data_IF_561189229360
#
_entry.id   IF_561189229360
#
_cell.length_a   1.000
_cell.length_b   1.000
_cell.length_c   1.000
_cell.angle_alpha   90.00
_cell.angle_beta   90.00
_cell.angle_gamma   90.00
#
_symmetry.space_group_name_H-M   'P 1'
#
loop_
_entity.id
_entity.type
_entity.pdbx_description
1 polymer ?
#
# COMPACT_ATOMS: atom_id res chain seq x y z
N UNK A 1 -31.39 -17.19 3.54
CA UNK A 1 -32.72 -16.23 3.64
C UNK A 1 -33.30 -15.98 2.64
N UNK A 2 -32.50 -16.42 1.37
CA UNK A 2 -33.04 -15.77 -0.28
C UNK A 2 -34.67 -15.79 -0.38
N UNK A 3 -34.95 -16.86 -0.40
CA UNK A 3 -36.02 -17.60 -0.46
C UNK A 3 -37.16 -16.87 0.44
N UNK A 4 -36.45 -15.91 0.98
CA UNK A 4 -37.35 -14.57 2.13
C UNK A 4 -37.58 -13.26 1.22
N UNK A 5 -36.71 -13.09 0.00
CA UNK A 5 -36.66 -12.00 -0.94
C UNK A 5 -37.53 -12.14 -1.91
N UNK A 6 -38.19 -11.29 -2.03
CA UNK A 6 -39.19 -11.08 -3.45
C UNK A 6 -38.08 -9.41 -4.18
N UNK A 7 -38.60 -9.96 -6.13
CA UNK A 7 -37.99 -8.96 -6.75
C UNK A 7 -38.69 -7.89 -6.52
N UNK A 8 -38.54 -6.56 -6.51
CA UNK A 8 -39.07 -5.68 -6.15
C UNK A 8 -39.10 -4.83 -4.21
N UNK A 9 -38.59 -5.63 -3.97
CA UNK A 9 -38.27 -5.65 -2.11
C UNK A 9 -37.00 -4.26 -1.96
N UNK A 10 -36.95 -3.25 -1.21
CA UNK A 10 -36.88 -2.58 -1.08
C UNK A 10 -35.45 -2.37 0.23
N UNK A 11 -35.47 -3.99 1.19
CA UNK A 11 -34.73 -4.07 1.81
C UNK A 11 -35.12 -5.78 2.54
N UNK A 12 -34.43 -5.96 3.19
CA UNK A 12 -34.71 -7.53 3.91
C UNK A 12 -34.24 -7.33 5.51
N UNK A 13 -34.93 -7.48 6.42
CA UNK A 13 -34.52 -8.06 7.61
C UNK A 13 -33.90 -9.34 7.83
N UNK A 14 -32.76 -9.03 8.10
CA UNK A 14 -32.01 -10.71 8.42
C UNK A 14 -31.28 -10.89 9.78
N UNK A 15 -31.42 -11.86 10.63
CA UNK A 15 -30.48 -11.84 11.95
C UNK A 15 -29.50 -11.87 11.39
N UNK A 16 -28.67 -11.48 12.66
CA UNK A 16 -26.88 -11.34 12.27
C UNK A 16 -26.76 -12.95 13.26
N UNK A 17 -25.50 -13.68 12.76
CA UNK A 17 -25.53 -15.04 13.20
C UNK A 17 -24.72 -14.46 14.54
N UNK A 18 -23.79 -13.47 14.38
CA UNK A 18 -22.88 -13.36 15.69
C UNK A 18 -23.26 -12.63 16.56
N UNK A 19 -24.29 -11.86 16.30
CA UNK A 19 -24.77 -10.51 17.64
C UNK A 19 -26.54 -11.06 17.99
N UNK A 20 -26.96 -11.93 17.26
CA UNK A 20 -28.45 -12.61 17.48
C UNK A 20 -28.94 -11.20 17.05
N UNK A 21 -28.52 -10.34 16.59
CA UNK A 21 -29.56 -9.12 16.41
C UNK A 21 -30.64 -8.79 15.12
N UNK A 22 -31.05 -8.31 14.86
CA UNK A 22 -31.74 -8.26 13.51
C UNK A 22 -31.40 -7.03 13.16
N UNK A 23 -31.24 -7.44 11.38
CA UNK A 23 -29.97 -6.24 10.75
C UNK A 23 -30.53 -5.79 9.68
N UNK A 24 -31.15 -5.26 9.37
CA UNK A 24 -31.46 -3.96 8.05
C UNK A 24 -31.21 -4.09 6.85
N UNK A 25 -30.92 -4.94 5.44
CA UNK A 25 -30.46 -4.45 4.73
C UNK A 25 -30.97 -4.23 3.44
N UNK A 26 -30.73 -3.17 2.72
CA UNK A 26 -30.86 -2.43 2.12
C UNK A 26 -30.72 -2.89 0.32
N UNK A 27 -31.62 -3.83 -0.14
CA UNK A 27 -31.63 -3.90 -1.84
C UNK A 27 -31.90 -3.05 -2.95
N UNK A 28 -31.74 -3.35 -3.82
CA UNK A 28 -31.88 -3.05 -4.83
C UNK A 28 -33.51 -3.71 -6.06
N UNK A 29 -34.71 -3.20 -5.71
CA UNK A 29 -35.37 -3.34 -5.93
C UNK A 29 -35.53 -4.01 -7.65
N UNK A 30 -34.40 -3.08 -8.30
CA UNK A 30 -34.68 -3.41 -10.16
C UNK A 30 -34.22 -4.64 -10.34
N UNK A 31 -33.11 -4.97 -9.04
CA UNK A 31 -31.92 -6.59 -9.54
C UNK A 31 -33.02 -8.06 -8.60
N UNK A 32 -32.61 -9.05 -9.39
CA UNK A 32 -33.19 -9.98 -8.63
C UNK A 32 -32.71 -10.26 -7.11
N UNK A 33 -33.35 -11.40 -6.54
CA UNK A 33 -32.81 -11.23 -5.09
C UNK A 33 -31.10 -12.19 -5.17
N UNK A 34 -31.10 -12.51 -5.78
CA UNK A 34 -29.77 -13.42 -6.14
C UNK A 34 -28.53 -12.52 -6.79
N UNK A 35 -29.01 -11.11 -7.72
CA UNK A 35 -27.98 -10.46 -7.99
C UNK A 35 -27.84 -9.42 -7.25
N UNK A 36 -28.55 -9.26 -6.34
CA UNK A 36 -28.58 -8.16 -4.79
C UNK A 36 -27.78 -9.04 -3.66
N UNK A 37 -27.65 -10.55 -3.58
CA UNK A 37 -26.61 -10.76 -2.94
C UNK A 37 -25.42 -11.35 -3.15
N UNK A 38 -25.10 -11.42 -4.86
CA UNK A 38 -24.06 -11.53 -5.32
C UNK A 38 -22.79 -9.96 -5.31
N UNK A 39 -24.28 -9.23 -5.55
CA UNK A 39 -23.57 -7.87 -5.24
C UNK A 39 -22.93 -7.43 -3.73
N UNK A 40 -23.25 -7.52 -3.08
CA UNK A 40 -22.65 -7.30 -1.63
C UNK A 40 -21.68 -8.26 -1.74
N UNK A 41 -21.57 -9.52 -1.90
CA UNK A 41 -20.59 -10.57 -2.08
C UNK A 41 -19.38 -10.25 -2.62
N UNK A 42 -19.36 -9.28 -4.27
CA UNK A 42 -18.52 -8.75 -4.45
C UNK A 42 -18.18 -7.56 -3.94
N UNK A 43 -18.68 -6.83 -3.23
CA UNK A 43 -18.23 -5.78 -2.46
C UNK A 43 -17.47 -5.74 -1.71
N UNK A 44 -17.91 -6.79 -0.88
CA UNK A 44 -16.80 -7.62 0.72
C UNK A 44 -15.45 -8.03 0.22
N UNK A 45 -15.44 -8.83 -1.46
CA UNK A 45 -14.49 -9.53 -1.46
C UNK A 45 -13.63 -8.31 -1.94
N UNK A 46 -13.96 -7.35 -2.66
CA UNK A 46 -13.61 -6.18 -2.88
C UNK A 46 -12.75 -5.43 -2.28
N UNK A 47 -13.58 -5.21 -1.03
CA UNK A 47 -13.28 -4.12 0.31
C UNK A 47 -11.41 -4.91 1.03
N UNK A 48 -12.36 -6.72 1.41
CA UNK A 48 -11.36 -7.22 1.65
C UNK A 48 -10.23 -7.29 0.74
N UNK A 49 -9.95 -7.66 0.07
CA UNK A 49 -8.31 -7.07 -0.81
C UNK A 49 -8.03 -5.93 -0.93
N UNK A 50 -9.10 -4.60 -0.70
CA UNK A 50 -8.47 -3.44 -0.34
C UNK A 50 -7.58 -3.45 1.02
N UNK A 51 -7.92 -3.93 1.91
CA UNK A 51 -7.42 -3.69 3.35
C UNK A 51 -6.30 -4.32 3.33
N UNK A 52 -5.93 -5.16 2.59
CA UNK A 52 -4.78 -5.93 2.88
C UNK A 52 -3.69 -5.37 2.12
N UNK A 53 -4.52 -5.05 1.03
CA UNK A 53 -3.50 -3.99 -0.50
C UNK A 53 -2.72 -2.99 0.41
N UNK A 54 -3.97 -2.03 1.16
CA UNK A 54 -3.73 -0.79 1.98
C UNK A 54 -2.81 -1.03 2.88
N UNK A 55 -2.80 -2.07 3.87
CA UNK A 55 -2.21 -2.31 4.92
C UNK A 55 -0.45 -2.37 4.25
N UNK A 56 -0.54 -3.58 3.08
CA UNK A 56 0.83 -3.73 2.51
C UNK A 56 1.76 -1.94 2.38
N UNK A 57 0.79 -1.45 1.58
CA UNK A 57 1.25 -0.06 1.42
C UNK A 57 1.46 1.02 2.15
N UNK A 58 0.68 0.78 3.49
CA UNK A 58 1.09 1.74 4.88
C UNK A 58 1.87 1.39 5.30
N UNK A 59 2.96 -0.01 5.50
CA UNK A 59 4.08 -0.68 5.79
C UNK A 59 4.89 -0.06 4.84
N UNK A 60 4.51 -0.35 3.10
CA UNK A 60 6.23 0.51 2.36
C UNK A 60 5.76 1.83 2.61
N UNK A 61 5.38 2.73 2.74
CA UNK A 61 5.28 4.10 3.12
C UNK A 61 6.02 3.88 4.35
N UNK A 62 5.69 3.58 5.49
CA UNK A 62 6.23 3.60 6.62
C UNK A 62 8.53 3.61 6.49
N UNK A 63 8.56 2.09 5.81
CA UNK A 63 9.79 1.92 5.84
C UNK A 63 10.32 3.01 4.87
N UNK A 64 9.80 3.52 3.50
CA UNK A 64 10.45 4.77 2.86
C UNK A 64 10.44 5.85 4.07
N UNK A 65 9.56 6.05 4.63
CA UNK A 65 9.82 7.04 5.33
C UNK A 65 10.66 7.25 6.38
N UNK A 66 11.40 6.31 6.79
CA UNK A 66 12.29 5.66 7.86
C UNK A 66 13.69 5.80 7.16
N UNK A 67 13.66 4.59 5.62
CA UNK A 67 14.87 5.61 4.60
C UNK A 67 15.20 6.80 4.62
N UNK A 68 14.14 7.58 4.13
CA UNK A 68 14.08 9.46 3.91
C UNK A 68 14.79 9.41 5.42
N UNK A 69 14.40 9.51 6.16
CA UNK A 69 14.99 9.94 7.51
C UNK A 69 16.43 9.42 7.22
N UNK A 70 17.03 8.30 7.13
CA UNK A 70 18.33 7.63 6.93
C UNK A 70 19.08 8.77 6.04
N UNK A 71 18.46 8.90 5.00
CA UNK A 71 19.10 9.97 3.91
C UNK A 71 19.61 11.12 4.32
N UNK A 72 18.27 11.95 5.21
CA UNK A 72 18.02 13.13 5.50
C UNK A 72 19.89 13.45 6.07
N UNK A 73 19.43 12.49 7.71
CA UNK A 73 20.23 12.45 8.92
C UNK A 73 21.83 12.04 7.99
N UNK A 74 22.19 11.27 7.08
CA UNK A 74 23.65 10.83 6.05
C UNK A 74 23.75 12.79 5.72
N UNK A 75 22.71 13.44 5.27
CA UNK A 75 23.69 14.47 4.48
C UNK A 75 23.72 15.50 5.56
N UNK A 76 23.61 15.18 6.99
CA UNK A 76 24.38 16.47 7.64
C UNK A 76 25.66 16.18 7.93
N UNK A 77 26.06 14.97 7.48
CA UNK A 77 27.23 14.21 8.01
C UNK A 77 28.24 14.03 6.82
N UNK A 78 27.89 14.12 5.66
CA UNK A 78 28.27 13.45 4.34
C UNK A 78 29.27 14.67 3.61
N UNK A 79 30.23 14.42 3.36
CA UNK A 79 31.56 15.29 2.12
C UNK A 79 30.33 15.37 0.62
N UNK A 80 31.43 16.61 0.11
CA UNK A 80 30.54 16.84 -1.36
C UNK A 80 31.08 15.41 -2.55
N UNK A 81 31.87 14.50 -1.70
CA UNK A 81 32.26 13.67 -3.05
C UNK A 81 31.43 12.44 -2.60
N UNK A 82 30.42 12.23 -1.21
CA UNK A 82 29.71 11.49 -1.14
C UNK A 82 27.96 11.53 -1.93
N UNK A 83 27.93 12.60 -1.82
CA UNK A 83 26.79 13.08 -2.79
C UNK A 83 26.13 12.56 -3.93
N UNK A 84 27.31 12.20 -4.97
CA UNK A 84 26.99 11.59 -6.04
C UNK A 84 26.20 10.08 -5.79
N UNK A 85 26.84 9.44 -5.20
CA UNK A 85 26.83 8.21 -4.62
C UNK A 85 25.28 8.15 -4.10
N UNK A 86 24.96 8.67 -2.85
CA UNK A 86 23.52 9.01 -2.60
C UNK A 86 22.54 9.13 -3.60
N UNK A 87 22.84 10.08 -4.46
CA UNK A 87 22.08 10.65 -5.75
C UNK A 87 22.49 9.52 -6.71
N UNK A 88 22.93 8.50 -6.71
CA UNK A 88 22.72 7.11 -7.36
C UNK A 88 22.33 5.67 -7.11
N UNK A 89 21.99 6.31 -5.50
CA UNK A 89 21.23 5.03 -5.36
C UNK A 89 19.60 5.59 -5.25
N UNK A 90 19.16 6.69 -5.11
CA UNK A 90 18.06 7.36 -4.69
C UNK A 90 17.37 6.99 -6.49
N UNK A 91 18.29 7.04 -7.76
CA UNK A 91 18.33 6.90 -8.86
C UNK A 91 18.32 5.33 -9.13
N UNK A 92 18.56 4.58 -8.59
CA UNK A 92 18.60 3.38 -8.97
C UNK A 92 17.26 2.34 -8.19
N UNK A 93 16.33 3.25 -7.22
CA UNK A 93 15.57 2.99 -6.16
C UNK A 93 14.19 3.37 -7.20
N UNK A 94 14.53 4.70 -8.32
CA UNK A 94 13.68 5.05 -9.22
C UNK A 94 13.16 6.37 -8.29
N UNK A 95 13.50 6.97 -7.03
CA UNK A 95 13.10 8.02 -6.26
C UNK A 95 13.61 8.94 -7.02
N UNK A 96 14.80 8.88 -8.19
CA UNK A 96 15.01 9.88 -8.93
C UNK A 96 15.15 9.86 -10.45
N UNK A 97 15.44 10.50 -11.38
CA UNK A 97 15.89 10.41 -12.66
C UNK A 97 17.55 10.47 -13.20
N UNK A 98 18.09 8.96 -13.48
CA UNK A 98 19.34 9.18 -13.87
C UNK A 98 19.84 10.34 -14.49
N UNK A 99 20.67 11.14 -14.54
CA UNK A 99 21.34 12.04 -15.50
C UNK A 99 21.93 11.42 -16.71
N UNK A 100 21.25 11.81 -17.80
CA UNK A 100 21.68 11.75 -19.64
C UNK A 100 23.25 11.69 -19.55
N UNK A 101 24.10 12.10 -18.73
CA UNK A 101 25.31 12.56 -19.57
C UNK A 101 26.51 11.93 -18.22
N UNK A 102 25.86 10.64 -17.56
CA UNK A 102 27.10 10.28 -17.14
C UNK A 102 28.48 9.45 -18.05
N UNK A 103 29.05 10.04 -18.91
CA UNK A 103 30.53 9.38 -18.98
C UNK A 103 30.36 8.29 -18.34
N UNK A 104 30.42 6.99 -18.63
CA UNK A 104 30.64 6.15 -17.83
C UNK A 104 32.07 5.62 -16.80
N UNK A 105 31.51 6.20 -15.33
CA UNK A 105 32.58 6.60 -13.99
C UNK A 105 33.24 5.15 -13.88
N UNK A 106 34.07 4.73 -13.81
CA UNK A 106 34.21 3.38 -13.68
C UNK A 106 34.05 2.81 -12.01
N UNK A 107 33.43 1.70 -12.40
CA UNK A 107 32.86 1.12 -10.82
C UNK A 107 33.86 1.67 -9.49
N UNK A 108 33.50 2.52 -8.70
CA UNK A 108 34.20 3.19 -7.74
C UNK A 108 34.62 1.69 -6.99
N UNK A 109 36.20 1.61 -6.12
CA UNK A 109 36.33 0.14 -5.85
C UNK A 109 35.59 0.99 -3.84
N UNK A 110 34.97 0.15 -3.19
CA UNK A 110 33.82 0.19 -2.11
C UNK A 110 35.21 0.16 -0.98
N UNK A 111 35.51 1.62 -0.55
CA UNK A 111 36.28 1.92 0.49
C UNK A 111 35.88 2.35 1.65
N UNK A 112 35.92 1.30 2.57
CA UNK A 112 35.36 1.54 4.39
C UNK A 112 36.12 2.17 4.84
N UNK A 113 35.58 3.28 5.15
CA UNK A 113 36.29 3.80 6.33
C UNK A 113 36.90 3.43 7.99
N UNK A 114 38.17 3.24 7.83
CA UNK A 114 38.84 2.82 9.53
C UNK A 114 39.18 3.59 9.96
N UNK A 115 38.53 3.44 11.20
CA UNK A 115 38.39 3.98 12.80
C UNK A 115 39.39 3.23 13.67
N UNK A 116 40.30 3.90 14.23
CA UNK A 116 41.66 3.58 15.23
C UNK A 116 41.26 3.99 16.25
N UNK A 117 40.25 3.32 17.83
CA UNK A 117 40.47 3.93 18.92
C UNK A 117 41.43 3.93 19.74
N UNK A 118 41.87 5.51 20.24
CA UNK A 118 42.49 5.76 21.01
C UNK A 118 42.92 4.75 22.61
#
# INVERSE_FOLDING_TARGET
NIYRIKQGDKEVTALNYYTNEEVVIPLNPTKSPSANAQYYYKQYNRMKTRERELQHQIQLTKDNIDYFSTIEQQLHHISVHDIDEIRDELAEQGFMKQRKNQTKKKKAQIQLQHYVST
#
